data_IF_833714012552
#
_entry.id   IF_833714012552
#
_cell.length_a   1.000
_cell.length_b   1.000
_cell.length_c   1.000
_cell.angle_alpha   90.00
_cell.angle_beta   90.00
_cell.angle_gamma   90.00
#
_symmetry.space_group_name_H-M   'P 1'
#
loop_
_entity.id
_entity.type
_entity.pdbx_description
1 polymer ?
#
# COMPACT_ATOMS: atom_id res chain seq x y z
N UNK A 1 61.58 10.09 5.43
CA UNK A 1 59.91 10.88 6.19
C UNK A 1 58.54 10.25 5.72
N UNK A 2 58.21 9.05 6.18
CA UNK A 2 56.83 8.28 5.67
C UNK A 2 55.71 9.53 5.63
N UNK A 3 55.21 9.61 4.67
CA UNK A 3 53.60 10.32 4.44
C UNK A 3 52.77 9.52 3.36
N UNK A 4 52.35 8.43 4.30
CA UNK A 4 50.63 8.21 3.96
C UNK A 4 50.06 7.99 3.03
N UNK A 5 49.68 6.57 2.24
CA UNK A 5 49.00 6.72 1.85
C UNK A 5 47.63 6.96 2.13
N UNK A 6 46.85 7.74 1.23
CA UNK A 6 45.38 7.63 1.19
C UNK A 6 44.62 7.24 -0.11
N UNK A 7 44.23 5.62 -0.28
CA UNK A 7 43.50 5.28 -0.93
C UNK A 7 42.24 5.62 -0.42
N UNK A 8 41.74 6.58 -1.86
CA UNK A 8 40.22 6.70 -1.54
C UNK A 8 39.41 5.47 -1.79
N UNK A 9 38.76 4.90 -1.17
CA UNK A 9 38.00 3.47 -1.76
C UNK A 9 36.91 4.04 -2.66
N UNK A 10 36.44 3.82 -4.16
CA UNK A 10 36.14 3.39 -4.95
C UNK A 10 34.76 3.34 -4.00
N UNK A 11 33.94 4.54 -4.05
CA UNK A 11 32.23 3.86 -3.29
C UNK A 11 31.21 4.50 -4.57
N UNK A 12 31.37 4.30 -5.59
CA UNK A 12 30.55 5.01 -6.74
C UNK A 12 30.10 4.24 -7.72
N UNK A 13 29.57 3.16 -7.60
CA UNK A 13 29.19 2.12 -8.13
C UNK A 13 28.18 0.79 -7.27
N UNK A 14 26.74 1.73 -6.91
CA UNK A 14 25.98 0.75 -6.59
C UNK A 14 24.51 1.55 -6.48
N UNK A 15 24.32 2.25 -7.16
CA UNK A 15 22.77 3.22 -7.82
C UNK A 15 22.46 2.61 -8.51
N UNK A 16 22.32 1.40 -8.73
CA UNK A 16 21.50 0.65 -9.66
C UNK A 16 20.19 0.58 -9.39
N UNK A 17 19.49 1.76 -9.38
CA UNK A 17 17.87 1.69 -8.99
C UNK A 17 17.33 0.13 -9.49
N UNK A 18 17.47 -0.43 -8.41
CA UNK A 18 16.55 -1.72 -8.70
C UNK A 18 14.89 -0.85 -8.73
N UNK A 19 13.93 -1.25 -9.55
CA UNK A 19 12.54 -1.46 -9.61
C UNK A 19 12.06 -2.16 -8.11
N UNK A 20 12.16 -1.88 -7.13
CA UNK A 20 12.09 -2.37 -6.08
C UNK A 20 11.52 -1.14 -5.07
N UNK A 21 11.48 -1.97 -3.61
CA UNK A 21 10.45 -1.53 -2.63
C UNK A 21 11.35 0.47 -2.49
N UNK A 22 10.66 1.31 -2.02
CA UNK A 22 10.77 2.81 -1.62
C UNK A 22 11.45 2.70 -0.54
N UNK A 23 12.52 2.97 -0.04
CA UNK A 23 13.16 3.90 1.30
C UNK A 23 13.37 4.91 1.14
N UNK A 24 12.59 5.80 2.25
CA UNK A 24 13.05 6.47 2.50
C UNK A 24 13.84 7.41 3.88
N UNK A 25 14.42 8.85 3.80
CA UNK A 25 14.90 9.18 4.83
C UNK A 25 14.07 9.75 5.79
N UNK A 26 14.20 9.36 7.43
CA UNK A 26 13.79 10.44 8.64
C UNK A 26 12.10 9.47 8.74
N UNK A 27 11.38 9.54 9.68
CA UNK A 27 9.60 9.42 10.02
C UNK A 27 9.05 9.25 9.07
N UNK A 28 8.28 7.81 9.13
CA UNK A 28 6.97 7.75 8.49
C UNK A 28 6.33 9.51 8.38
N UNK A 29 5.88 9.80 7.50
CA UNK A 29 4.52 10.68 7.15
C UNK A 29 3.39 10.48 7.94
N UNK A 30 2.17 11.66 8.80
CA UNK A 30 1.40 11.17 9.26
C UNK A 30 0.64 11.85 8.68
N UNK A 31 -0.18 11.86 7.47
CA UNK A 31 -1.21 12.53 6.77
C UNK A 31 -2.21 11.75 8.05
N UNK A 32 -3.52 13.21 7.30
CA UNK A 32 -4.63 12.89 7.69
C UNK A 32 -5.19 11.96 7.37
N UNK A 33 -5.99 11.08 7.96
CA UNK A 33 -7.52 10.50 7.44
C UNK A 33 -8.81 10.36 7.41
N UNK A 34 -8.89 9.78 6.50
CA UNK A 34 -10.33 9.70 6.74
C UNK A 34 -11.66 10.44 7.64
N UNK A 35 -12.19 11.19 7.92
CA UNK A 35 -12.95 11.94 9.10
C UNK A 35 -14.00 10.64 8.94
N UNK A 36 -14.65 10.32 9.99
CA UNK A 36 -15.97 9.82 10.11
C UNK A 36 -16.24 8.48 9.25
N UNK A 37 -14.87 7.53 9.50
CA UNK A 37 -14.24 6.55 8.45
C UNK A 37 -15.87 5.47 9.04
N UNK A 38 -16.41 5.00 8.37
CA UNK A 38 -17.71 3.39 8.51
C UNK A 38 -17.17 2.06 7.80
N UNK A 39 -16.61 1.57 8.17
CA UNK A 39 -16.14 -0.29 7.63
C UNK A 39 -17.27 -0.32 7.49
N UNK A 40 -18.19 -0.65 7.46
CA UNK A 40 -19.57 -1.46 7.09
C UNK A 40 -20.00 -0.37 5.76
N UNK A 41 -19.76 0.91 5.31
CA UNK A 41 -19.74 0.68 4.17
C UNK A 41 -18.54 0.50 3.37
N UNK A 42 -16.93 0.17 3.51
CA UNK A 42 -16.01 0.05 3.32
C UNK A 42 -15.80 -1.28 2.91
N UNK A 43 -16.37 -2.17 3.50
CA UNK A 43 -16.26 -4.08 3.31
C UNK A 43 -17.29 -3.74 1.81
N UNK A 44 -16.60 -5.40 1.07
CA UNK A 44 -16.61 -5.71 -0.22
C UNK A 44 -15.41 -5.54 -1.28
N UNK A 45 -15.57 -5.65 -2.35
CA UNK A 45 -14.40 -5.66 -3.56
C UNK A 45 -13.97 -4.59 -3.71
N UNK A 46 -12.72 -4.29 -3.78
CA UNK A 46 -11.96 -2.96 -4.27
C UNK A 46 -11.16 -3.80 -5.04
N UNK A 47 -11.15 -3.20 -6.30
CA UNK A 47 -10.02 -3.80 -7.67
C UNK A 47 -8.79 -2.23 -6.98
N UNK A 48 -7.62 -2.75 -7.19
CA UNK A 48 -6.20 -2.01 -7.08
C UNK A 48 -5.56 -1.23 -8.57
N UNK A 49 -6.05 0.12 -8.40
CA UNK A 49 -5.74 0.46 -9.59
C UNK A 49 -4.51 1.37 -10.07
N UNK A 50 -3.57 1.68 -8.96
CA UNK A 50 -2.41 1.87 -8.65
C UNK A 50 -1.61 1.94 -7.68
N UNK A 51 -0.40 1.51 -7.65
CA UNK A 51 0.56 1.37 -5.78
C UNK A 51 1.74 1.58 -5.91
N UNK A 52 2.20 2.07 -5.00
CA UNK A 52 3.67 2.38 -5.01
C UNK A 52 4.19 0.66 -4.66
N UNK A 53 5.49 0.88 -5.33
CA UNK A 53 6.07 -0.42 -5.34
C UNK A 53 6.04 -1.15 -4.04
N UNK A 54 5.60 -2.94 -4.36
CA UNK A 54 6.14 -3.75 -3.58
C UNK A 54 6.58 -5.17 -3.80
N UNK A 55 7.07 -5.62 -3.19
CA UNK A 55 8.00 -6.93 -3.17
C UNK A 55 6.98 -8.21 -2.79
N UNK A 56 5.87 -7.90 -2.37
CA UNK A 56 4.81 -9.12 -1.95
C UNK A 56 4.10 -9.10 -3.24
N UNK A 57 3.59 -8.42 -3.77
CA UNK A 57 2.52 -7.94 -4.23
C UNK A 57 2.88 -7.64 -6.46
N UNK A 58 2.90 -8.52 -7.07
CA UNK A 58 3.80 -8.17 -8.03
C UNK A 58 3.08 -8.74 -9.31
N UNK A 59 1.64 -9.39 -9.04
CA UNK A 59 0.96 -9.96 -9.99
C UNK A 59 -0.01 -9.27 -11.08
N UNK A 60 -1.08 -9.30 -11.56
CA UNK A 60 -1.94 -8.25 -12.47
C UNK A 60 -3.15 -8.75 -11.85
N UNK A 61 -4.72 -8.16 -12.50
CA UNK A 61 -6.13 -8.25 -11.75
C UNK A 61 -6.01 -8.16 -10.53
N UNK A 62 -4.99 -7.62 -9.77
CA UNK A 62 -5.15 -7.47 -8.01
C UNK A 62 -6.37 -6.73 -7.22
N UNK A 63 -6.82 -7.24 -6.46
CA UNK A 63 -8.44 -6.97 -5.71
C UNK A 63 -8.37 -7.58 -4.29
N UNK A 64 -8.83 -6.94 -3.41
CA UNK A 64 -9.19 -7.00 -2.10
C UNK A 64 -10.37 -7.05 -1.78
N UNK A 65 -10.80 -8.05 -1.44
CA UNK A 65 -12.32 -8.45 -0.36
C UNK A 65 -12.32 -8.17 0.91
N UNK A 66 -12.79 -7.21 1.46
CA UNK A 66 -12.90 -6.95 2.64
C UNK A 66 -14.16 -7.48 2.92
N UNK A 67 -14.48 -8.01 4.42
CA UNK A 67 -15.53 -9.01 4.72
C UNK A 67 -15.56 -8.74 6.25
N UNK A 68 -16.94 -8.58 6.88
CA UNK A 68 -17.39 -8.73 8.53
C UNK A 68 -17.77 -10.65 8.47
N UNK A 69 -17.01 -11.53 9.57
CA UNK A 69 -17.70 -12.73 9.55
C UNK A 69 -18.85 -12.47 11.23
N UNK A 70 -18.96 -13.65 10.94
CA UNK A 70 -20.53 -13.83 11.95
C UNK A 70 -20.28 -13.55 13.21
N UNK A 71 -18.72 -13.25 13.90
CA UNK A 71 -18.32 -13.24 15.03
C UNK A 71 -17.86 -11.75 15.01
N UNK A 72 -18.36 -10.86 14.14
CA UNK A 72 -18.28 -9.49 14.05
C UNK A 72 -16.62 -9.19 13.70
N UNK A 73 -15.72 -10.35 13.32
CA UNK A 73 -14.37 -9.93 13.04
C UNK A 73 -14.01 -9.49 11.68
N UNK A 74 -13.53 -8.37 11.34
CA UNK A 74 -13.30 -7.95 10.14
C UNK A 74 -11.81 -8.65 9.02
N UNK A 75 -11.57 -8.73 7.93
CA UNK A 75 -10.84 -9.67 7.27
C UNK A 75 -10.53 -8.78 5.76
N UNK A 76 -9.85 -9.06 5.77
CA UNK A 76 -9.39 -9.06 3.94
C UNK A 76 -8.94 -10.51 3.41
N UNK A 77 -9.26 -10.44 1.92
CA UNK A 77 -8.88 -11.34 0.85
C UNK A 77 -8.48 -10.73 0.06
N UNK A 78 -6.99 -10.68 -0.05
CA UNK A 78 -5.93 -10.28 -1.64
C UNK A 78 -5.77 -11.18 -2.15
N UNK A 79 -6.52 -11.14 -3.66
CA UNK A 79 -6.03 -11.95 -4.76
C UNK A 79 -5.26 -11.08 -6.00
N UNK A 80 -4.80 -12.42 -6.46
CA UNK A 80 -3.66 -11.66 -7.60
C UNK A 80 -3.87 -13.13 -8.61
N UNK A 81 -3.33 -12.12 -10.04
CA UNK A 81 -3.03 -13.37 -10.94
C UNK A 81 -1.24 -13.11 -11.40
N UNK A 82 -0.86 -13.95 -10.80
CA UNK A 82 1.08 -14.09 -11.20
C UNK A 82 1.39 -15.09 -11.69
N UNK A 83 1.98 -15.11 -12.23
CA UNK A 83 2.55 -16.02 -13.72
C UNK A 83 1.67 -17.33 -13.93
N UNK A 84 0.40 -16.68 -14.39
CA UNK A 84 -0.76 -17.52 -14.85
C UNK A 84 -1.16 -18.57 -13.79
N UNK A 85 -1.31 -17.75 -12.57
CA UNK A 85 -1.30 -18.63 -10.75
C UNK A 85 -2.42 -17.84 -10.37
N UNK A 86 -3.45 -18.09 -9.57
CA UNK A 86 -4.21 -17.54 -8.89
C UNK A 86 -3.30 -17.90 -7.40
N UNK A 87 -2.98 -16.40 -6.87
CA UNK A 87 -2.49 -16.22 -5.49
C UNK A 87 -3.09 -15.31 -4.70
N UNK A 88 -3.53 -16.13 -3.73
CA UNK A 88 -4.62 -15.54 -2.90
C UNK A 88 -3.81 -15.45 -0.98
N UNK A 89 -3.95 -14.62 -0.32
CA UNK A 89 -4.12 -13.90 1.08
C UNK A 89 -4.97 -13.46 1.97
N UNK A 90 -5.22 -14.18 3.10
CA UNK A 90 -6.03 -13.76 4.24
C UNK A 90 -5.32 -13.11 5.05
N UNK A 91 -5.88 -11.52 5.27
CA UNK A 91 -5.31 -10.72 6.60
C UNK A 91 -6.68 -10.49 7.79
N UNK A 92 -6.56 -10.69 9.00
CA UNK A 92 -7.31 -10.03 9.75
C UNK A 92 -6.97 -8.42 10.16
N UNK A 93 -8.25 -7.96 10.09
CA UNK A 93 -8.44 -6.68 10.48
C UNK A 93 -8.26 -6.14 11.88
N UNK A 94 -7.91 -5.23 12.46
CA UNK A 94 -7.58 -4.47 13.68
C UNK A 94 -7.93 -3.06 13.56
N UNK A 95 -8.38 -2.65 14.44
CA UNK A 95 -8.68 -1.19 15.15
C UNK A 95 -7.13 -1.01 15.91
N UNK A 96 -6.32 -0.13 15.81
CA UNK A 96 -4.97 0.55 16.39
C UNK A 96 -5.60 1.62 17.61
N UNK A 97 -6.38 2.12 17.60
CA UNK A 97 -7.07 3.00 17.82
C UNK A 97 -8.80 3.28 17.46
N UNK A 98 -9.31 3.07 18.49
CA UNK A 98 -11.44 2.95 18.45
C UNK A 98 -12.02 4.18 17.98
N UNK A 99 -11.04 5.63 18.46
CA UNK A 99 -11.43 7.00 18.27
C UNK A 99 -10.86 6.99 16.80
N UNK A 100 -10.05 6.86 15.92
CA UNK A 100 -9.67 6.73 14.94
C UNK A 100 -9.77 5.26 13.92
N UNK A 101 -10.97 5.33 13.69
CA UNK A 101 -11.26 4.14 12.52
C UNK A 101 -10.68 3.95 11.39
N UNK A 102 -10.05 4.77 10.72
CA UNK A 102 -9.36 4.92 9.49
C UNK A 102 -8.03 4.29 9.61
N UNK A 103 -7.63 4.17 10.35
CA UNK A 103 -6.09 3.98 10.83
C UNK A 103 -6.29 2.50 11.42
N UNK A 104 -6.13 1.21 10.51
CA UNK A 104 -6.02 0.36 11.07
C UNK A 104 -4.90 -0.67 11.35
N UNK A 105 -4.91 -1.96 11.75
CA UNK A 105 -3.25 -3.01 11.37
C UNK A 105 -4.03 -4.04 10.89
N UNK A 106 -3.17 -4.71 9.63
CA UNK A 106 -3.65 -5.65 8.94
C UNK A 106 -2.54 -6.57 9.36
N UNK A 107 -2.77 -8.10 9.84
CA UNK A 107 -2.42 -9.04 10.05
C UNK A 107 -2.24 -10.47 9.47
N UNK A 108 -1.69 -11.17 8.89
CA UNK A 108 -1.58 -11.83 7.50
C UNK A 108 -0.92 -13.17 7.85
N UNK A 109 -0.32 -13.12 9.21
CA UNK A 109 -0.04 -14.12 10.17
C UNK A 109 -0.27 -14.02 11.72
N UNK A 110 -0.16 -15.23 12.44
CA UNK A 110 0.08 -14.69 14.22
C UNK A 110 1.22 -14.05 14.49
N UNK A 111 2.19 -14.48 14.35
CA UNK A 111 3.37 -14.43 14.48
C UNK A 111 4.55 -13.22 13.86
N UNK A 112 3.88 -12.66 12.79
CA UNK A 112 4.49 -11.15 12.68
C UNK A 112 3.46 -9.92 12.83
N UNK A 113 4.04 -8.28 13.17
CA UNK A 113 3.68 -7.72 13.74
C UNK A 113 2.50 -7.23 12.32
N UNK A 114 1.38 -6.49 12.96
CA UNK A 114 0.16 -6.22 12.29
C UNK A 114 0.93 -5.26 10.97
N UNK A 115 0.70 -4.37 10.23
CA UNK A 115 1.23 -3.65 8.85
C UNK A 115 0.27 -2.86 8.89
N UNK A 116 0.91 -1.72 9.16
CA UNK A 116 -0.17 -0.54 9.37
C UNK A 116 -1.04 -0.28 7.83
N UNK A 117 -2.64 0.62 7.95
CA UNK A 117 -3.80 0.14 6.94
C UNK A 117 -4.03 2.01 7.41
N UNK A 118 -3.65 2.80 6.45
CA UNK A 118 -4.40 3.79 6.90
C UNK A 118 -5.34 4.16 5.62
N UNK A 119 -6.96 4.28 5.93
CA UNK A 119 -7.66 5.38 4.74
C UNK A 119 -7.70 6.34 4.69
N UNK A 120 -6.77 7.11 4.02
CA UNK A 120 -6.51 8.74 3.55
C UNK A 120 -7.96 9.20 3.37
N UNK A 121 -8.60 8.88 2.54
CA UNK A 121 -9.63 9.20 1.81
C UNK A 121 -10.36 8.30 1.09
N UNK A 122 -11.79 8.24 1.09
CA UNK A 122 -12.34 7.04 0.32
C UNK A 122 -13.97 7.85 0.67
N UNK A 123 -14.76 7.74 -0.61
CA UNK A 123 -16.05 8.40 -1.19
C UNK A 123 -16.83 6.99 -0.71
N UNK A 124 -16.31 5.76 -0.56
CA UNK A 124 -16.87 4.21 -0.09
C UNK A 124 -17.63 3.72 -1.63
N UNK A 125 -17.81 4.28 -2.79
CA UNK A 125 -18.72 3.95 -3.67
C UNK A 125 -17.85 3.89 -5.15
N UNK A 126 -16.93 4.50 -5.14
CA UNK A 126 -16.29 5.00 -6.14
C UNK A 126 -14.37 4.29 -5.95
N UNK A 127 -13.69 5.08 -4.66
CA UNK A 127 -12.55 4.70 -4.89
C UNK A 127 -12.23 4.79 -3.14
N UNK A 128 -11.23 4.67 -2.91
CA UNK A 128 -9.98 5.05 -1.52
C UNK A 128 -8.90 4.45 -2.01
N UNK A 129 -8.00 5.83 -0.97
CA UNK A 129 -7.03 6.04 -1.03
C UNK A 129 -5.91 5.38 0.07
N UNK A 130 -5.37 4.60 0.39
CA UNK A 130 -4.93 4.13 1.35
C UNK A 130 -3.18 4.20 1.30
N UNK A 131 -2.80 3.93 2.33
CA UNK A 131 -1.38 4.44 2.75
C UNK A 131 -1.17 3.41 4.08
N UNK A 132 0.02 3.27 3.70
CA UNK A 132 0.94 2.15 4.76
C UNK A 132 2.66 2.25 5.03
N UNK A 133 2.82 3.08 6.20
CA UNK A 133 4.40 2.77 6.77
C UNK A 133 4.96 2.56 7.67
N UNK A 134 6.34 2.02 7.77
CA UNK A 134 7.01 1.46 8.83
C UNK A 134 8.36 1.93 8.83
N UNK A 135 8.53 2.98 9.94
CA UNK A 135 9.62 2.68 10.56
C UNK A 135 10.60 2.28 10.58
N UNK A 136 12.21 2.32 10.44
CA UNK A 136 13.13 1.39 10.41
C UNK A 136 13.92 1.43 11.18
N UNK A 137 14.67 1.24 12.27
CA UNK A 137 15.99 1.45 13.41
C UNK A 137 15.77 2.78 13.15
N UNK A 138 14.57 3.74 13.35
CA UNK A 138 14.28 5.14 13.86
C UNK A 138 15.00 6.34 12.20
N UNK A 139 15.75 5.83 11.55
CA UNK A 139 16.38 6.83 10.60
C UNK A 139 15.44 6.75 9.35
N UNK A 140 15.08 5.52 8.88
CA UNK A 140 14.44 5.77 7.84
C UNK A 140 13.44 4.54 7.41
N UNK A 141 12.27 4.93 6.56
CA UNK A 141 10.94 4.46 6.81
C UNK A 141 11.02 3.46 5.57
N UNK A 142 9.70 2.84 5.49
CA UNK A 142 9.55 2.38 3.64
C UNK A 142 7.65 2.35 4.04
N UNK A 143 7.03 2.77 2.89
CA UNK A 143 6.00 3.32 2.78
C UNK A 143 5.70 2.31 1.38
N UNK A 144 4.14 2.40 1.03
CA UNK A 144 3.07 1.92 0.21
C UNK A 144 1.80 2.84 0.03
N UNK A 145 1.93 2.66 -0.83
CA UNK A 145 0.34 3.84 -0.76
C UNK A 145 -0.55 3.01 -1.96
N UNK A 146 -1.85 2.84 -2.15
CA UNK A 146 -2.45 2.09 -3.01
C UNK A 146 -4.16 3.64 -3.60
N UNK A 147 -3.68 3.36 -4.63
CA UNK A 147 -5.29 3.97 -5.19
C UNK A 147 -6.18 2.52 -5.05
N UNK A 148 -7.57 2.68 -4.94
CA UNK A 148 -8.46 1.38 -4.93
C UNK A 148 -9.64 2.05 -5.56
N UNK A 149 -10.45 1.08 -6.02
CA UNK A 149 -11.70 1.43 -6.86
C UNK A 149 -12.65 0.55 -6.88
N UNK A 150 -13.88 0.45 -6.90
CA UNK A 150 -15.17 -0.34 -7.02
C UNK A 150 -15.26 -1.13 -8.63
N UNK A 151 -14.67 -0.22 -9.40
CA UNK A 151 -14.42 -0.81 -10.87
C UNK A 151 -12.77 -1.17 -11.35
N UNK A 152 -12.95 -2.12 -12.38
CA UNK A 152 -11.64 -2.33 -12.67
C UNK A 152 -10.83 -0.84 -13.39
N UNK A 153 -11.51 -0.11 -13.20
CA UNK A 153 -11.21 1.11 -13.96
C UNK A 153 -10.94 2.47 -12.79
N UNK A 154 -10.57 3.91 -13.22
CA UNK A 154 -10.59 4.45 -13.07
C UNK A 154 -10.37 5.84 -13.66
N UNK A 155 -11.33 7.24 -13.92
CA UNK A 155 -10.79 8.25 -14.66
C UNK A 155 -9.45 8.38 -14.48
N UNK A 156 -8.57 9.23 -15.26
CA UNK A 156 -7.55 9.55 -14.92
C UNK A 156 -7.10 10.70 -14.47
N UNK A 157 -8.52 11.60 -14.16
CA UNK A 157 -8.43 12.97 -13.39
C UNK A 157 -8.61 12.28 -12.19
N UNK A 158 -9.47 11.49 -11.54
CA UNK A 158 -9.41 11.06 -9.94
C UNK A 158 -8.33 10.37 -9.57
N UNK A 159 -7.37 9.69 -10.71
CA UNK A 159 -6.49 9.15 -10.15
C UNK A 159 -5.01 10.52 -10.24
N UNK A 160 -4.77 11.38 -10.65
CA UNK A 160 -4.46 12.02 -10.49
C UNK A 160 -4.37 13.39 -9.55
N UNK A 161 -5.88 13.38 -9.18
CA UNK A 161 -6.38 14.20 -7.20
C UNK A 161 -5.72 13.67 -6.45
N UNK A 162 -5.69 12.15 -6.45
CA UNK A 162 -5.79 11.24 -5.59
C UNK A 162 -3.94 11.08 -5.30
N UNK A 163 -3.14 11.54 -6.12
CA UNK A 163 -1.73 11.29 -6.10
C UNK A 163 -1.41 12.56 -6.04
N UNK A 164 -2.18 13.93 -5.92
CA UNK A 164 -1.97 15.30 -5.33
C UNK A 164 -1.98 15.27 -3.86
N UNK A 165 -3.07 14.79 -3.59
CA UNK A 165 -3.07 14.46 -2.01
C UNK A 165 -1.99 13.85 -1.38
N UNK A 166 -1.73 12.76 -2.14
CA UNK A 166 -0.23 12.16 -1.45
C UNK A 166 0.84 13.01 -1.31
N UNK A 167 0.65 13.54 -2.62
CA UNK A 167 2.33 14.78 -2.38
C UNK A 167 1.85 15.49 -1.59
N UNK A 168 0.83 16.12 -1.22
CA UNK A 168 0.35 17.15 -0.48
C UNK A 168 1.19 16.67 1.11
N UNK A 169 0.86 15.56 1.46
CA UNK A 169 1.71 14.91 2.15
C UNK A 169 3.06 14.16 2.79
N UNK A 170 3.47 15.02 1.46
CA UNK A 170 5.33 15.00 1.43
C UNK A 170 5.42 13.31 1.05
N UNK A 171 4.43 12.46 0.82
CA UNK A 171 4.63 11.38 -0.23
C UNK A 171 4.88 11.21 -1.69
N UNK A 172 5.88 10.51 -1.97
CA UNK A 172 6.48 10.78 -3.33
C UNK A 172 5.76 9.62 -4.33
N UNK A 173 5.30 10.23 -4.81
CA UNK A 173 4.00 8.88 -5.99
C UNK A 173 4.60 8.87 -7.50
N UNK A 174 6.00 9.68 -7.42
CA UNK A 174 6.66 9.42 -9.59
C UNK A 174 6.93 7.92 -9.41
N UNK A 175 6.94 6.99 -8.49
CA UNK A 175 6.67 5.93 -8.67
C UNK A 175 6.02 4.64 -9.06
N UNK A 176 4.87 5.17 -8.36
CA UNK A 176 3.64 4.47 -8.18
C UNK A 176 3.63 4.21 -9.80
N UNK A 177 2.49 3.06 -10.05
CA UNK A 177 2.32 1.84 -11.08
C UNK A 177 1.51 1.51 -11.09
N UNK A 178 0.93 1.61 -12.42
CA UNK A 178 -1.03 0.96 -12.32
C UNK A 178 -0.48 -0.24 -12.62
N UNK A 179 -1.84 -0.97 -12.08
CA UNK A 179 -1.88 -2.46 -12.09
C UNK A 179 -2.63 -2.79 -13.40
N UNK A 180 -2.46 -3.78 -14.16
CA UNK A 180 -3.05 -4.39 -15.00
C UNK A 180 -4.71 -5.21 -14.58
N UNK A 181 -5.43 -4.48 -14.76
CA UNK A 181 -6.84 -4.76 -14.60
C UNK A 181 -7.76 -5.36 -15.88
N UNK A 182 -6.86 -5.46 -17.26
CA UNK A 182 -7.31 -5.85 -18.28
C UNK A 182 -7.83 -7.06 -18.61
N UNK A 183 -8.79 -7.91 -19.18
CA UNK A 183 -8.75 -9.59 -19.43
C UNK A 183 -8.53 -9.89 -18.57
N UNK A 184 -8.77 -9.69 -17.40
CA UNK A 184 -8.99 -10.38 -15.73
C UNK A 184 -9.81 -12.03 -16.37
N UNK A 185 -9.28 -12.81 -15.69
CA UNK A 185 -10.14 -14.53 -15.85
C UNK A 185 -11.55 -13.87 -14.77
N UNK A 186 -12.44 -14.90 -15.46
CA UNK A 186 -13.71 -14.78 -15.08
C UNK A 186 -14.19 -15.28 -13.24
N UNK A 187 -12.70 -16.31 -12.90
CA UNK A 187 -12.61 -16.62 -11.48
C UNK A 187 -12.08 -15.58 -10.49
N UNK A 188 -11.51 -14.45 -11.00
CA UNK A 188 -10.99 -13.37 -10.32
C UNK A 188 -12.14 -12.91 -9.08
#
# INVERSE_FOLDING_TARGET
MLRMAVLLPVLLSLFGLGKGQTFHMGPCPDPPVQENFDMAKYVGKWYEIEKLPSNFEKGRCIQAHYMQDENGKLKVINKELSNGKFKEIEGEITYMDVKEPAKMGISFNWFTPSAPYWVISTDYENYSLVYSCTNIIWLFHVNYAWILSRAPEMHPETVTNLKSLLQSYKIDTDKMMPTDQLNCPPEM
#
